data_IF_292429086041
#
_entry.id   IF_292429086041
#
_cell.length_a   1.000
_cell.length_b   1.000
_cell.length_c   1.000
_cell.angle_alpha   90.00
_cell.angle_beta   90.00
_cell.angle_gamma   90.00
#
_symmetry.space_group_name_H-M   'P 1'
#
loop_
_entity.id
_entity.type
_entity.pdbx_description
1 polymer ?
#
# COMPACT_ATOMS: atom_id res chain seq x y z
N UNK A 1 1.37 9.67 -2.79
CA UNK A 1 1.71 7.98 -3.29
C UNK A 1 0.77 7.20 -2.64
N UNK A 2 0.65 6.87 -1.26
CA UNK A 2 -0.26 6.12 -0.50
C UNK A 2 -2.07 6.93 -0.69
N UNK A 3 -1.83 8.22 -0.37
CA UNK A 3 -3.18 9.10 -0.65
C UNK A 3 -4.01 8.16 -1.74
N UNK A 4 -3.23 8.03 -2.83
CA UNK A 4 -3.82 7.53 -4.11
C UNK A 4 -4.31 5.88 -3.56
N UNK A 5 -3.33 5.65 -3.29
CA UNK A 5 -3.49 3.93 -2.87
C UNK A 5 -5.10 4.26 -1.93
N UNK A 6 -5.16 4.73 -1.18
CA UNK A 6 -6.28 4.89 -0.26
C UNK A 6 -7.52 5.35 -0.90
N UNK A 7 -7.30 6.45 -1.70
CA UNK A 7 -8.89 6.80 -3.04
C UNK A 7 -9.29 5.77 -3.55
N UNK A 8 -8.25 4.39 -3.96
CA UNK A 8 -8.60 3.28 -5.25
C UNK A 8 -9.22 2.64 -3.85
N UNK A 9 -8.99 2.03 -2.81
CA UNK A 9 -9.66 1.47 -1.37
C UNK A 9 -8.35 0.30 -1.53
N UNK A 10 -7.34 0.78 -1.74
CA UNK A 10 -5.80 -0.16 -1.81
C UNK A 10 -5.06 0.17 -0.57
N UNK A 11 -4.94 -1.48 0.08
CA UNK A 11 -3.89 -1.19 1.09
C UNK A 11 -2.94 -1.96 0.67
N UNK A 12 -1.56 -1.32 0.55
CA UNK A 12 -0.35 -2.58 0.35
C UNK A 12 0.16 -3.06 1.06
N UNK A 13 -0.31 -2.92 2.41
CA UNK A 13 -0.03 -4.09 4.04
C UNK A 13 1.82 -4.65 3.94
N UNK A 14 2.84 -3.93 2.88
CA UNK A 14 3.88 -4.24 3.02
C UNK A 14 4.93 -3.02 2.28
N UNK A 15 4.63 -1.84 2.94
CA UNK A 15 5.19 -0.55 2.91
C UNK A 15 6.80 -0.58 3.32
N UNK A 16 7.54 -0.99 2.98
CA UNK A 16 8.98 -0.65 3.77
C UNK A 16 9.98 -0.06 2.53
N UNK A 17 11.13 0.62 2.93
CA UNK A 17 11.93 0.62 1.82
C UNK A 17 12.57 0.02 1.20
N UNK A 18 12.45 -1.18 1.18
CA UNK A 18 12.85 -2.05 0.00
C UNK A 18 11.60 -2.35 -1.45
N UNK A 19 10.38 -1.84 -0.93
CA UNK A 19 9.44 -1.77 -1.41
C UNK A 19 9.30 0.01 -2.14
N UNK A 20 10.44 0.45 -2.27
CA UNK A 20 10.25 1.92 -2.67
C UNK A 20 11.37 2.68 -4.00
N UNK A 21 11.51 2.40 -5.39
CA UNK A 21 12.17 2.36 -6.41
C UNK A 21 12.78 3.89 -6.19
N UNK A 22 13.78 4.47 -6.06
CA UNK A 22 13.73 5.78 -6.53
C UNK A 22 14.34 5.55 -8.47
N UNK A 23 13.71 6.55 -9.12
CA UNK A 23 14.31 7.16 -10.05
C UNK A 23 15.09 7.64 -10.47
N UNK A 24 14.62 8.96 -9.73
CA UNK A 24 15.74 9.91 -9.22
C UNK A 24 15.19 10.74 -8.21
N UNK A 25 16.19 11.57 -7.53
CA UNK A 25 15.84 12.01 -5.73
C UNK A 25 14.08 12.56 -6.30
N UNK A 26 14.13 13.13 -6.72
CA UNK A 26 12.30 13.78 -6.67
C UNK A 26 11.23 13.15 -7.06
N UNK A 27 11.85 11.75 -7.96
CA UNK A 27 10.46 10.67 -8.39
C UNK A 27 10.65 8.95 -7.66
N UNK A 28 9.52 9.01 -7.06
CA UNK A 28 9.60 7.71 -6.57
C UNK A 28 8.33 6.69 -6.57
N UNK A 29 8.76 5.62 -7.01
CA UNK A 29 7.68 4.63 -7.31
C UNK A 29 7.20 3.81 -6.39
N UNK A 30 6.43 3.64 -5.40
CA UNK A 30 5.62 2.24 -4.90
C UNK A 30 5.74 0.89 -4.89
N UNK A 31 6.52 -0.24 -4.82
CA UNK A 31 6.79 -1.49 -5.92
C UNK A 31 6.15 -2.46 -4.74
N UNK A 32 5.92 -3.91 -5.11
CA UNK A 32 5.91 -5.19 -4.68
C UNK A 32 4.15 -5.02 -3.72
N UNK A 33 3.35 -5.11 -4.43
CA UNK A 33 1.90 -5.19 -4.11
C UNK A 33 1.13 -6.78 -4.17
N UNK A 34 2.30 -7.98 -3.95
CA UNK A 34 2.21 -8.87 -3.73
C UNK A 34 1.07 -9.91 -1.95
N UNK A 35 1.36 -8.43 -1.46
CA UNK A 35 0.40 -8.86 -0.07
C UNK A 35 -0.54 -7.02 0.05
N UNK A 36 -0.87 -6.74 -1.60
CA UNK A 36 -1.30 -5.95 -1.45
C UNK A 36 -3.21 -6.16 -1.47
N UNK A 37 -4.00 -5.47 -0.59
CA UNK A 37 -5.63 -6.29 -0.50
C UNK A 37 -6.36 -4.37 -0.67
N UNK A 38 -7.38 -5.14 -1.37
CA UNK A 38 -8.64 -4.12 -1.87
C UNK A 38 -9.73 -4.15 -1.14
N UNK A 39 -10.37 -3.30 -0.61
CA UNK A 39 -11.45 -2.99 0.18
C UNK A 39 -12.53 -2.75 -0.43
N UNK A 40 -13.71 -3.91 -0.18
CA UNK A 40 -14.92 -3.67 -0.82
C UNK A 40 -15.58 -2.83 -0.13
N UNK A 41 -17.07 -2.61 -1.13
CA UNK A 41 -17.60 -1.43 -0.69
C UNK A 41 -18.01 -1.13 0.45
N UNK A 42 -18.11 -2.31 1.49
CA UNK A 42 -18.97 -2.10 2.76
C UNK A 42 -17.51 -2.41 3.75
N UNK A 43 -16.03 -2.55 3.37
CA UNK A 43 -15.58 -2.40 4.88
C UNK A 43 -14.93 -0.25 4.16
N UNK A 44 -14.92 0.36 5.28
CA UNK A 44 -14.21 1.15 5.32
C UNK A 44 -12.74 1.08 5.82
N UNK A 45 -12.19 0.26 6.42
CA UNK A 45 -10.83 0.16 7.16
C UNK A 45 -10.54 -1.05 7.16
N UNK A 46 -9.30 -1.30 7.32
CA UNK A 46 -8.42 -2.66 7.41
C UNK A 46 -7.57 -2.64 8.58
N UNK A 47 -8.72 -3.97 9.15
CA UNK A 47 -7.58 -4.42 10.65
C UNK A 47 -7.02 -5.77 10.57
N UNK A 48 -5.24 -5.36 10.13
CA UNK A 48 -4.94 -6.13 10.04
C UNK A 48 -4.84 -7.41 11.48
N UNK A 49 -5.16 -8.88 11.18
CA UNK A 49 -5.29 -9.71 12.69
C UNK A 49 -3.95 -9.53 13.26
N UNK A 50 -3.29 -9.09 14.10
CA UNK A 50 -2.07 -8.96 14.76
C UNK A 50 -1.63 -10.07 14.74
N UNK A 51 0.19 -9.94 14.18
CA UNK A 51 0.98 -10.62 14.14
C UNK A 51 1.07 -11.82 15.36
N UNK A 52 1.76 -12.81 15.79
CA UNK A 52 1.73 -13.88 16.86
C UNK A 52 3.24 -13.00 17.55
#
# INVERSE_FOLDING_TARGET
GMNYLEDRRLVHRDLAARNVLVKTPQHVKITDFGLAKLLGAKEKEYHAKGGK
#
